data_IF_559534661858
#
_entry.id   IF_559534661858
#
_cell.length_a   1.000
_cell.length_b   1.000
_cell.length_c   1.000
_cell.angle_alpha   90.00
_cell.angle_beta   90.00
_cell.angle_gamma   90.00
#
_symmetry.space_group_name_H-M   'P 1'
#
loop_
_entity.id
_entity.type
_entity.pdbx_description
1 polymer ?
#
# COMPACT_ATOMS: atom_id res chain seq x y z
N UNK A 1 -52.98 36.05 -60.41
CA UNK A 1 -53.91 36.27 -58.71
C UNK A 1 -54.91 35.59 -59.15
N UNK A 2 -55.22 35.19 -57.57
CA UNK A 2 -55.03 33.90 -57.35
C UNK A 2 -55.13 32.77 -56.83
N UNK A 3 -54.64 32.71 -55.75
CA UNK A 3 -54.21 31.64 -54.32
C UNK A 3 -55.55 30.73 -54.45
N UNK A 4 -55.04 29.40 -54.33
CA UNK A 4 -55.96 28.71 -53.51
C UNK A 4 -55.12 27.23 -53.04
N UNK A 5 -55.33 26.56 -51.81
CA UNK A 5 -54.87 25.91 -50.57
C UNK A 5 -55.22 24.65 -51.14
N UNK A 6 -54.66 23.53 -50.57
CA UNK A 6 -54.58 22.36 -50.02
C UNK A 6 -53.35 21.57 -49.71
N UNK A 7 -52.93 21.35 -48.76
CA UNK A 7 -52.56 20.15 -47.67
C UNK A 7 -51.78 19.46 -47.75
N UNK A 8 -50.86 19.30 -46.73
CA UNK A 8 -50.61 17.92 -46.07
C UNK A 8 -49.05 18.05 -45.21
N UNK A 9 -49.41 18.39 -43.82
CA UNK A 9 -48.75 18.34 -42.70
C UNK A 9 -48.27 16.94 -42.69
N UNK A 10 -46.83 16.26 -42.47
CA UNK A 10 -46.41 15.00 -42.04
C UNK A 10 -45.50 15.88 -41.50
N UNK A 11 -45.23 16.11 -39.91
CA UNK A 11 -43.99 16.11 -39.37
C UNK A 11 -44.31 14.93 -38.46
N UNK A 12 -42.59 13.95 -38.39
CA UNK A 12 -42.17 14.23 -36.74
C UNK A 12 -40.41 13.48 -36.96
N UNK A 13 -40.08 13.75 -36.26
CA UNK A 13 -38.77 13.64 -35.14
C UNK A 13 -37.91 12.70 -35.62
N UNK A 14 -36.97 12.83 -36.47
CA UNK A 14 -35.46 12.25 -35.86
C UNK A 14 -35.07 11.79 -34.32
N UNK A 15 -35.54 11.28 -34.28
CA UNK A 15 -35.11 10.26 -32.88
C UNK A 15 -33.34 10.20 -32.68
N UNK A 16 -33.07 11.54 -32.62
CA UNK A 16 -31.53 11.23 -32.23
C UNK A 16 -31.38 10.45 -30.64
N UNK A 17 -31.56 9.04 -30.76
CA UNK A 17 -30.59 8.03 -29.67
C UNK A 17 -29.37 8.70 -29.28
N UNK A 18 -29.52 9.74 -28.62
CA UNK A 18 -27.67 9.86 -27.50
C UNK A 18 -27.85 8.62 -27.06
N UNK A 19 -26.89 7.26 -27.36
CA UNK A 19 -26.06 6.83 -26.49
C UNK A 19 -25.39 7.19 -25.38
N UNK A 20 -25.83 7.66 -24.45
CA UNK A 20 -25.12 8.33 -23.38
C UNK A 20 -24.34 6.74 -22.55
N UNK A 21 -22.82 6.53 -23.11
CA UNK A 21 -22.24 5.95 -22.66
C UNK A 21 -21.80 5.76 -21.79
N UNK A 22 -22.47 5.33 -20.46
CA UNK A 22 -22.37 5.26 -18.98
C UNK A 22 -20.56 5.01 -18.91
N UNK A 23 -20.00 5.93 -18.90
CA UNK A 23 -18.75 5.72 -18.48
C UNK A 23 -18.82 5.21 -16.84
N UNK A 24 -18.60 3.68 -16.85
CA UNK A 24 -18.46 3.10 -15.62
C UNK A 24 -17.50 4.29 -14.50
N UNK A 25 -18.35 4.89 -13.90
CA UNK A 25 -17.99 5.57 -12.50
C UNK A 25 -17.85 4.38 -11.82
N UNK A 26 -16.25 3.65 -11.80
CA UNK A 26 -15.78 3.08 -10.91
C UNK A 26 -15.56 4.32 -9.38
N UNK A 27 -16.60 3.69 -8.42
CA UNK A 27 -16.55 4.81 -7.50
C UNK A 27 -14.80 4.28 -6.42
N UNK A 28 -14.22 5.86 -7.31
CA UNK A 28 -13.10 6.23 -6.90
C UNK A 28 -13.36 6.77 -6.00
N UNK A 29 -13.14 6.36 -4.38
CA UNK A 29 -12.63 7.39 -3.40
C UNK A 29 -12.47 8.04 -3.67
N UNK A 30 -12.03 9.43 -3.13
CA UNK A 30 -11.80 11.02 -3.39
C UNK A 30 -10.10 10.84 -3.57
N UNK A 31 -9.67 9.42 -3.77
CA UNK A 31 -7.98 9.41 -4.03
C UNK A 31 -7.37 9.60 -2.95
N UNK A 32 -5.71 9.43 -2.65
CA UNK A 32 -4.97 9.76 -1.94
C UNK A 32 -4.68 10.99 -1.48
N UNK A 33 -5.19 11.26 0.00
CA UNK A 33 -5.95 12.57 0.36
C UNK A 33 -4.35 13.57 0.91
N UNK A 34 -3.13 12.77 1.16
CA UNK A 34 -1.87 13.29 2.26
C UNK A 34 -0.76 14.16 0.97
N UNK A 35 0.24 14.21 1.65
CA UNK A 35 1.12 15.09 0.73
C UNK A 35 1.75 14.65 -0.28
N UNK A 36 1.77 15.19 -1.03
CA UNK A 36 2.52 14.65 -2.26
C UNK A 36 3.86 14.73 -2.60
N UNK A 37 4.70 13.86 -3.39
CA UNK A 37 5.90 13.55 -3.68
C UNK A 37 6.57 12.84 -2.39
N UNK A 38 7.56 13.72 -2.46
CA UNK A 38 8.57 13.53 -0.61
C UNK A 38 8.69 14.80 0.17
N UNK A 39 7.52 14.55 0.92
CA UNK A 39 7.19 15.90 2.08
C UNK A 39 8.66 16.07 3.43
N UNK A 40 8.77 17.40 3.61
CA UNK A 40 10.02 16.68 4.77
C UNK A 40 9.84 15.75 5.74
N UNK A 41 8.16 15.65 6.50
CA UNK A 41 8.05 14.96 7.05
C UNK A 41 6.64 14.34 7.22
N UNK A 42 6.63 13.12 8.59
CA UNK A 42 4.88 12.94 8.51
C UNK A 42 4.54 13.79 9.63
N UNK A 43 3.43 14.99 9.36
CA UNK A 43 3.14 15.18 10.21
C UNK A 43 1.63 14.95 10.86
N UNK A 44 1.15 14.63 12.22
CA UNK A 44 -0.23 14.52 12.31
C UNK A 44 -0.59 15.35 13.04
N UNK A 45 -2.46 15.89 12.87
CA UNK A 45 -2.82 16.79 13.40
C UNK A 45 -3.13 16.32 14.99
N UNK A 46 -3.30 14.97 15.27
CA UNK A 46 -3.40 14.52 16.37
C UNK A 46 -1.84 14.23 17.15
N UNK A 47 -1.71 14.99 18.62
CA UNK A 47 -0.98 15.21 19.36
C UNK A 47 -0.47 13.79 19.48
N UNK A 48 -1.40 13.00 19.99
CA UNK A 48 -1.84 11.63 20.47
C UNK A 48 -1.33 10.57 19.61
N UNK A 49 -0.59 11.03 18.40
CA UNK A 49 -0.22 9.36 17.11
C UNK A 49 1.69 9.27 17.68
N UNK A 50 1.36 8.40 18.04
CA UNK A 50 2.53 7.68 18.08
C UNK A 50 3.32 6.50 17.14
N UNK A 51 3.89 7.33 16.24
CA UNK A 51 4.32 6.59 15.17
C UNK A 51 5.14 5.52 15.52
N UNK A 52 5.26 4.32 14.47
CA UNK A 52 5.81 2.98 15.24
C UNK A 52 7.22 3.34 14.72
N UNK A 53 8.10 2.82 15.40
CA UNK A 53 9.60 2.89 15.56
C UNK A 53 10.12 1.94 14.93
N UNK A 54 11.14 2.42 13.55
CA UNK A 54 12.31 1.31 12.90
C UNK A 54 12.82 0.59 13.80
N UNK A 55 12.90 -0.77 13.92
CA UNK A 55 13.80 -2.06 14.43
C UNK A 55 15.40 -2.12 14.08
N UNK A 56 15.54 -1.73 13.13
CA UNK A 56 16.59 -1.49 12.61
C UNK A 56 17.25 -0.44 12.28
N UNK A 57 18.84 -0.43 11.50
CA UNK A 57 19.38 0.84 11.49
C UNK A 57 20.05 0.27 9.79
N UNK A 58 19.72 -0.77 9.42
CA UNK A 58 20.76 -1.01 8.33
C UNK A 58 19.93 -0.54 6.81
N UNK A 59 20.32 -0.17 6.27
CA UNK A 59 19.89 0.08 4.47
C UNK A 59 19.41 -0.90 4.37
N UNK A 60 17.88 -0.71 3.59
CA UNK A 60 16.86 -1.68 3.05
C UNK A 60 17.00 -0.93 1.39
N UNK A 61 18.09 -1.49 0.59
CA UNK A 61 18.12 -1.49 -1.02
C UNK A 61 18.31 -2.62 -1.64
N UNK A 62 17.57 -3.93 -1.22
CA UNK A 62 17.49 -5.11 -1.80
C UNK A 62 16.60 -6.07 -1.48
N UNK A 63 15.61 -6.93 -2.32
CA UNK A 63 14.87 -7.99 -2.44
C UNK A 63 15.12 -9.10 -1.72
N UNK A 64 16.37 -9.67 -2.30
CA UNK A 64 17.19 -10.66 -1.32
C UNK A 64 18.32 -10.19 -0.19
N UNK A 65 17.82 -11.17 0.51
CA UNK A 65 18.76 -11.14 1.51
C UNK A 65 19.63 -13.07 1.89
N UNK A 66 21.08 -12.79 2.55
CA UNK A 66 21.69 -14.28 2.83
C UNK A 66 21.60 -14.15 4.07
N UNK A 67 21.11 -15.47 4.39
CA UNK A 67 21.49 -15.53 5.49
C UNK A 67 22.74 -16.61 6.10
N UNK A 68 23.56 -17.47 7.02
CA UNK A 68 24.42 -17.83 7.00
C UNK A 68 24.23 -19.02 6.46
N UNK A 69 22.60 -20.14 6.09
CA UNK A 69 22.32 -20.80 6.08
C UNK A 69 21.38 -21.06 4.59
N UNK A 70 20.83 -19.90 4.32
CA UNK A 70 20.01 -19.72 3.48
C UNK A 70 19.51 -18.65 2.60
N UNK A 71 19.01 -18.48 1.10
CA UNK A 71 18.75 -17.25 0.49
C UNK A 71 16.99 -16.75 0.72
N UNK A 72 16.95 -15.94 1.19
CA UNK A 72 15.71 -15.15 1.61
C UNK A 72 15.04 -14.28 0.43
N UNK A 73 14.12 -14.15 -0.87
CA UNK A 73 13.21 -13.13 -1.42
C UNK A 73 12.13 -12.96 -1.23
N UNK A 74 12.15 -11.62 -1.57
CA UNK A 74 10.49 -10.49 -1.51
C UNK A 74 10.57 -10.38 -3.01
N UNK A 75 8.97 -10.19 -3.33
CA UNK A 75 8.44 -10.24 -4.50
C UNK A 75 7.27 -9.37 -4.62
N UNK A 76 7.13 -8.27 -5.13
CA UNK A 76 6.09 -7.82 -5.69
C UNK A 76 5.89 -7.85 -6.82
N UNK A 77 4.15 -7.92 -7.23
CA UNK A 77 3.45 -7.75 -8.53
C UNK A 77 3.51 -6.14 -9.09
N UNK A 78 4.18 -5.50 -8.67
CA UNK A 78 4.77 -4.38 -8.94
C UNK A 78 5.67 -3.16 -8.79
N UNK A 79 5.90 -2.24 -9.38
CA UNK A 79 6.42 -1.11 -8.76
C UNK A 79 5.77 0.17 -8.66
N UNK A 80 4.48 -0.05 -9.18
CA UNK A 80 3.77 1.05 -9.14
C UNK A 80 2.51 0.58 -8.65
N UNK A 81 1.41 1.15 -8.33
CA UNK A 81 0.34 0.87 -6.93
C UNK A 81 -0.54 1.97 -6.86
N UNK A 82 -2.01 1.58 -7.32
CA UNK A 82 -2.69 2.37 -6.69
C UNK A 82 -3.91 2.38 -5.68
N UNK A 83 -4.03 4.06 -5.38
CA UNK A 83 -4.58 3.93 -4.22
C UNK A 83 -5.85 3.50 -4.10
N UNK A 84 -6.35 2.45 -2.81
CA UNK A 84 -7.04 1.77 -3.14
C UNK A 84 -7.26 0.41 -3.45
N UNK A 85 -6.03 0.23 -4.47
CA UNK A 85 -6.00 -1.58 -4.35
C UNK A 85 -4.83 -2.37 -3.44
N UNK A 86 -4.72 -3.57 -3.90
CA UNK A 86 -3.98 -3.89 -2.74
C UNK A 86 -2.76 -4.30 -3.16
N UNK A 87 -1.56 -3.95 -2.47
CA UNK A 87 -0.11 -4.77 -2.54
C UNK A 87 0.01 -5.82 -2.20
N UNK A 88 0.35 -6.45 -2.92
CA UNK A 88 0.51 -7.62 -2.91
C UNK A 88 2.19 -8.05 -3.03
N UNK A 89 2.99 -8.70 -1.94
CA UNK A 89 3.90 -8.88 -1.63
C UNK A 89 3.91 -10.77 -0.85
N UNK A 90 5.17 -11.30 -1.30
CA UNK A 90 5.61 -12.80 -1.16
C UNK A 90 7.31 -12.75 -0.82
N UNK A 91 6.98 -13.21 0.46
CA UNK A 91 8.46 -13.54 0.61
C UNK A 91 8.70 -14.80 0.54
N UNK A 92 9.20 -15.14 0.20
CA UNK A 92 10.14 -17.01 0.14
C UNK A 92 11.13 -17.04 0.70
N UNK A 93 11.72 -18.68 0.91
CA UNK A 93 12.97 -19.33 0.98
C UNK A 93 13.75 -19.88 -0.16
N UNK A 94 14.28 -19.21 -0.93
CA UNK A 94 14.99 -19.73 -2.26
C UNK A 94 16.30 -21.01 -2.20
N UNK A 95 16.56 -21.29 -0.90
CA UNK A 95 17.64 -21.82 -0.46
C UNK A 95 17.35 -23.47 0.17
N UNK A 96 18.16 -24.20 0.71
CA UNK A 96 17.73 -25.31 1.03
C UNK A 96 17.71 -25.53 2.71
N UNK A 97 17.83 -24.73 3.10
CA UNK A 97 17.69 -24.78 4.79
C UNK A 97 16.62 -23.55 5.07
N UNK A 98 15.86 -23.90 6.31
CA UNK A 98 14.65 -22.95 6.85
C UNK A 98 15.74 -21.47 7.26
N UNK A 99 15.23 -20.60 7.50
CA UNK A 99 15.25 -19.34 7.41
C UNK A 99 14.54 -18.92 9.53
N UNK A 100 15.42 -18.49 10.29
CA UNK A 100 14.81 -18.57 11.52
C UNK A 100 14.08 -16.76 11.12
N UNK A 101 12.80 -16.28 11.73
CA UNK A 101 11.84 -15.19 11.67
C UNK A 101 11.49 -14.97 12.96
N UNK A 102 10.85 -13.51 12.94
CA UNK A 102 10.23 -13.22 13.88
C UNK A 102 8.69 -12.84 13.58
N UNK A 103 8.35 -13.60 12.78
CA UNK A 103 6.92 -14.30 12.23
C UNK A 103 6.43 -13.10 11.23
N UNK A 104 5.32 -13.20 10.60
CA UNK A 104 4.69 -12.44 9.29
C UNK A 104 4.17 -11.11 9.26
N UNK A 105 4.33 -10.48 11.01
CA UNK A 105 3.99 -9.33 11.13
C UNK A 105 5.03 -8.06 11.62
N UNK A 106 5.93 -9.03 11.72
CA UNK A 106 7.55 -8.48 11.39
C UNK A 106 7.93 -7.46 10.20
N UNK A 107 6.92 -6.51 9.89
CA UNK A 107 7.61 -5.67 9.04
C UNK A 107 7.07 -3.76 8.63
N UNK A 108 7.09 -3.13 8.09
CA UNK A 108 7.07 -1.80 8.07
C UNK A 108 6.69 -1.33 6.77
N UNK A 109 6.11 -0.56 6.71
CA UNK A 109 5.48 0.31 5.52
C UNK A 109 5.44 1.63 5.78
N UNK A 110 6.56 2.14 4.71
CA UNK A 110 7.46 3.19 5.01
C UNK A 110 6.91 4.40 4.02
N UNK A 111 7.09 5.36 3.94
CA UNK A 111 7.47 6.55 2.95
C UNK A 111 8.67 7.11 3.19
N UNK A 112 8.87 7.93 1.88
CA UNK A 112 9.64 8.27 1.79
C UNK A 112 9.99 9.85 2.07
N UNK A 113 11.07 10.33 2.75
CA UNK A 113 10.61 12.00 3.68
C UNK A 113 12.03 13.06 3.18
N UNK A 114 12.08 13.93 3.42
CA UNK A 114 12.79 14.66 3.56
C UNK A 114 14.05 14.49 5.01
N UNK A 115 13.69 13.61 5.94
CA UNK A 115 14.02 13.50 7.18
C UNK A 115 14.49 11.67 6.83
N UNK A 116 14.01 10.94 5.40
CA UNK A 116 14.26 9.49 5.40
C UNK A 116 13.40 9.22 5.13
N UNK A 117 13.40 7.37 5.89
CA UNK A 117 12.14 6.64 5.64
C UNK A 117 11.21 6.47 7.25
N UNK A 118 10.10 6.67 6.68
CA UNK A 118 9.05 6.83 8.20
C UNK A 118 7.77 5.57 8.14
N UNK A 119 7.76 4.87 9.04
CA UNK A 119 6.65 4.28 8.99
C UNK A 119 5.39 4.99 8.64
N UNK A 120 4.29 4.64 8.02
CA UNK A 120 3.03 5.67 7.74
C UNK A 120 1.97 4.82 8.79
N UNK A 121 2.17 4.40 10.00
CA UNK A 121 1.40 3.39 10.78
C UNK A 121 2.06 3.73 11.98
N UNK A 122 1.12 4.28 13.42
CA UNK A 122 1.56 4.54 14.56
C UNK A 122 0.22 4.40 15.30
N UNK A 123 0.33 4.38 16.86
CA UNK A 123 -0.74 3.84 17.98
C UNK A 123 -1.36 5.50 17.93
N UNK A 124 -2.84 5.73 18.38
CA UNK A 124 -3.58 6.76 18.60
C UNK A 124 -3.14 7.44 20.07
N UNK A 125 -3.14 6.03 21.47
CA UNK A 125 -3.19 5.93 22.47
C UNK A 125 -2.22 7.23 23.30
N UNK A 126 -1.37 7.44 22.11
CA UNK A 126 -0.07 8.28 23.26
C UNK A 126 0.66 7.41 23.18
N UNK A 127 0.82 6.19 23.67
CA UNK A 127 1.76 5.24 23.90
C UNK A 127 2.61 4.39 23.03
N UNK A 128 3.67 4.29 22.85
CA UNK A 128 4.32 3.60 21.21
C UNK A 128 3.72 2.08 21.97
N UNK A 129 3.18 1.52 20.47
CA UNK A 129 3.24 0.31 20.49
C UNK A 129 4.32 -0.71 19.67
N UNK A 130 4.50 -2.00 20.11
CA UNK A 130 5.23 -2.49 19.14
C UNK A 130 4.33 -3.71 18.43
N UNK A 131 5.15 -3.90 16.66
CA UNK A 131 4.59 -5.20 16.51
C UNK A 131 5.05 -6.41 17.14
N UNK A 132 3.99 -7.44 16.80
CA UNK A 132 4.19 -8.68 17.44
C UNK A 132 5.55 -9.40 16.26
N UNK A 133 6.41 -10.09 17.81
CA UNK A 133 7.14 -10.52 17.43
C UNK A 133 7.15 -12.20 17.57
N UNK A 134 7.29 -12.72 16.67
CA UNK A 134 6.46 -14.31 17.44
C UNK A 134 7.97 -15.35 16.46
N UNK A 135 9.36 -15.88 17.59
CA UNK A 135 10.00 -16.23 16.94
C UNK A 135 9.55 -17.89 15.95
N UNK A 136 9.74 -17.85 14.69
CA UNK A 136 9.44 -18.90 13.48
C UNK A 136 10.22 -19.13 12.81
N UNK A 137 9.82 -19.85 11.65
CA UNK A 137 10.83 -20.62 10.79
C UNK A 137 9.89 -20.43 9.31
N UNK A 138 10.34 -20.38 8.45
CA UNK A 138 10.40 -19.74 7.05
C UNK A 138 11.31 -21.20 6.80
N UNK A 139 10.17 -22.09 6.69
CA UNK A 139 10.58 -23.28 5.25
C UNK A 139 10.73 -22.85 4.07
N UNK A 140 11.45 -23.80 3.27
CA UNK A 140 11.79 -23.72 2.04
C UNK A 140 10.49 -24.13 1.06
N UNK A 141 9.51 -24.97 1.97
CA UNK A 141 8.22 -24.96 1.02
C UNK A 141 7.18 -23.73 1.13
N UNK A 142 7.47 -23.00 2.72
CA UNK A 142 6.67 -22.33 2.65
C UNK A 142 6.89 -20.57 1.96
N UNK A 143 5.87 -19.66 2.60
CA UNK A 143 5.71 -18.58 2.00
C UNK A 143 5.43 -17.60 3.09
N UNK A 144 5.30 -16.01 3.61
CA UNK A 144 4.89 -15.02 3.90
C UNK A 144 3.97 -14.49 3.05
N UNK A 145 2.77 -14.00 3.02
CA UNK A 145 2.21 -13.74 1.83
C UNK A 145 1.34 -12.49 2.05
N UNK A 146 1.30 -11.44 2.07
CA UNK A 146 0.89 -9.70 2.30
C UNK A 146 -0.30 -9.20 1.61
N UNK A 147 -1.66 -9.34 1.60
CA UNK A 147 -2.07 -8.42 0.72
C UNK A 147 -2.87 -7.56 1.11
N UNK A 148 -2.32 -6.35 1.71
CA UNK A 148 -2.72 -4.86 1.59
C UNK A 148 -3.16 -4.23 1.23
N UNK A 149 -4.73 -3.87 1.03
CA UNK A 149 -5.32 -2.56 0.52
C UNK A 149 -4.75 -1.30 1.09
N UNK A 150 -4.07 -0.58 0.08
CA UNK A 150 -3.55 0.78 0.34
C UNK A 150 -4.58 2.02 0.20
N UNK A 151 -4.87 1.80 1.47
CA UNK A 151 -6.08 2.79 2.16
C UNK A 151 -5.60 3.15 3.61
N UNK A 152 -6.18 3.79 4.10
CA UNK A 152 -5.78 4.15 5.95
C UNK A 152 -6.55 3.34 6.70
N UNK A 153 -7.37 2.68 6.64
CA UNK A 153 -8.04 1.54 6.88
C UNK A 153 -7.09 0.11 6.60
N UNK A 154 -7.11 0.04 5.20
CA UNK A 154 -6.59 -1.28 5.05
C UNK A 154 -4.71 -1.20 5.52
N UNK A 155 -4.38 -0.53 5.82
CA UNK A 155 -3.04 -0.60 6.24
C UNK A 155 -3.02 -0.63 7.82
N UNK A 156 -3.96 0.07 8.60
CA UNK A 156 -4.31 0.26 10.06
C UNK A 156 -4.59 -1.37 10.43
N UNK A 157 -5.77 -2.13 9.49
CA UNK A 157 -6.20 -2.97 10.29
C UNK A 157 -5.17 -4.68 9.59
N UNK A 158 -3.71 -4.25 8.69
CA UNK A 158 -2.93 -5.44 8.64
C UNK A 158 -2.56 -6.17 9.09
N UNK A 159 -2.33 -5.82 9.99
CA UNK A 159 -1.69 -6.55 11.57
C UNK A 159 -2.57 -6.76 12.10
N UNK A 160 -3.03 -8.27 12.78
CA UNK A 160 -4.11 -8.51 13.53
C UNK A 160 -3.82 -8.31 14.90
N UNK A 161 -4.49 -8.14 15.90
CA UNK A 161 -4.35 -7.77 17.35
C UNK A 161 -3.48 -6.21 17.94
N UNK A 162 -3.34 -5.88 16.83
CA UNK A 162 -2.36 -4.14 17.43
C UNK A 162 -3.94 -3.56 16.61
N UNK A 163 -3.67 -1.87 17.57
CA UNK A 163 -4.86 -0.76 17.07
C UNK A 163 -3.59 0.21 16.57
N UNK A 164 -3.92 0.16 15.28
CA UNK A 164 -2.72 1.05 14.51
C UNK A 164 -3.77 1.95 14.13
N UNK A 165 -3.39 3.45 13.33
CA UNK A 165 -3.73 3.73 12.30
C UNK A 165 -3.12 4.90 11.68
N UNK A 166 -3.47 5.34 10.26
CA UNK A 166 -2.55 5.86 9.54
C UNK A 166 -2.34 7.38 9.26
N UNK A 167 -1.21 8.29 9.77
CA UNK A 167 -1.16 9.41 9.66
C UNK A 167 0.22 10.05 9.04
N UNK A 168 0.20 11.19 8.16
CA UNK A 168 -0.98 11.81 7.92
C UNK A 168 -1.96 10.48 6.83
N UNK A 169 -2.74 10.93 6.39
CA UNK A 169 -3.17 10.47 4.97
C UNK A 169 -2.22 10.04 3.95
N UNK A 170 -2.78 8.80 3.11
CA UNK A 170 -1.97 8.45 2.15
C UNK A 170 -1.80 9.38 0.86
N UNK A 171 -0.61 10.02 0.66
CA UNK A 171 -0.60 10.69 -0.54
C UNK A 171 0.37 10.04 -1.84
N UNK A 172 -0.08 10.92 -2.94
CA UNK A 172 0.84 10.00 -3.87
C UNK A 172 2.74 10.05 -3.37
N UNK A 173 3.40 9.24 -3.96
CA UNK A 173 4.58 9.20 -3.67
C UNK A 173 5.54 7.61 -3.75
N UNK A 174 6.71 7.89 -3.51
CA UNK A 174 7.25 6.69 -2.86
C UNK A 174 7.23 5.95 -1.86
N UNK A 175 6.98 4.96 -1.85
CA UNK A 175 6.82 4.16 -0.52
C UNK A 175 7.28 2.82 -0.67
N UNK A 176 7.79 2.34 0.46
CA UNK A 176 8.48 0.80 0.51
C UNK A 176 7.77 -0.36 1.40
N UNK A 177 7.60 -1.59 1.27
CA UNK A 177 7.69 -2.53 2.42
C UNK A 177 8.73 -2.83 2.73
N UNK A 178 8.87 -2.97 3.86
CA UNK A 178 10.51 -3.70 4.62
C UNK A 178 10.42 -4.52 5.76
N UNK A 179 10.42 -6.11 5.06
CA UNK A 179 10.38 -6.84 6.09
C UNK A 179 11.97 -7.07 7.10
N UNK A 180 11.73 -6.74 8.37
CA UNK A 180 12.70 -7.23 9.04
C UNK A 180 12.75 -8.01 10.17
N UNK A 181 11.89 -8.94 9.84
CA UNK A 181 11.74 -9.93 11.08
C UNK A 181 12.75 -11.11 10.60
N UNK A 182 13.60 -11.15 9.43
CA UNK A 182 14.84 -11.96 9.52
C UNK A 182 15.75 -12.07 10.69
N UNK A 183 16.17 -13.01 11.44
CA UNK A 183 16.97 -12.87 12.42
C UNK A 183 18.88 -12.54 12.53
N UNK A 184 19.23 -13.33 11.39
CA UNK A 184 20.32 -13.67 11.12
C UNK A 184 20.83 -13.28 9.67
N UNK A 185 19.80 -12.23 9.12
CA UNK A 185 20.11 -11.19 8.02
C UNK A 185 20.05 -10.22 8.15
N UNK A 186 20.46 -8.93 6.92
CA UNK A 186 19.47 -7.71 6.95
C UNK A 186 18.06 -7.74 6.71
N UNK A 187 17.17 -6.70 6.75
CA UNK A 187 15.93 -6.52 6.41
C UNK A 187 15.94 -6.05 4.95
N UNK A 188 15.60 -6.55 4.23
CA UNK A 188 14.79 -6.57 2.76
C UNK A 188 13.68 -5.67 2.72
N UNK A 189 13.65 -5.29 1.54
CA UNK A 189 12.33 -4.27 1.35
C UNK A 189 12.05 -3.95 -0.52
N UNK A 190 10.96 -4.10 -0.28
CA UNK A 190 10.61 -3.66 -1.97
C UNK A 190 9.82 -2.09 -1.88
N UNK A 191 10.25 -1.36 -2.57
CA UNK A 191 9.95 -0.09 -3.12
C UNK A 191 9.21 -0.12 -3.79
N UNK A 192 7.26 0.78 -4.40
CA UNK A 192 6.78 1.03 -4.96
C UNK A 192 6.49 2.58 -5.27
N UNK A 193 5.76 2.84 -5.87
CA UNK A 193 5.15 4.48 -5.97
C UNK A 193 3.64 4.48 -5.91
N UNK A 194 3.24 4.83 -5.33
CA UNK A 194 1.69 5.42 -5.03
C UNK A 194 1.17 6.58 -5.81
N UNK A 195 0.03 5.95 -6.94
CA UNK A 195 -0.78 7.16 -7.65
C UNK A 195 -2.11 6.84 -6.87
N UNK A 196 -2.62 7.83 -7.99
CA UNK A 196 -4.23 8.05 -7.73
C UNK A 196 -4.88 9.61 -7.47
#
# INVERSE_FOLDING_TARGET
MDHTRRDALVGSALALSVATAGCLDFAAGDGPQGPEGTPETLTCEDDGFVRLDQPFEASVTETIAETPETTVELSSEGTTETYGQSLRLVLRNTGDAPAATLGEAAYSLQRETGAGWLDVRGATTGEPVELPRNEASLDTSSAYSWDITLTETGIADAVDGVDLDVCPPLGPGTYRFVYWGLVDAPPIGAAFELVG
#
